data_IF_550401212412
#
_entry.id   IF_550401212412
#
_cell.length_a   1.000
_cell.length_b   1.000
_cell.length_c   1.000
_cell.angle_alpha   90.00
_cell.angle_beta   90.00
_cell.angle_gamma   90.00
#
_symmetry.space_group_name_H-M   'P 1'
#
loop_
_entity.id
_entity.type
_entity.pdbx_description
1 polymer ?
#
# COMPACT_ATOMS: atom_id res chain seq x y z
N UNK A 1 -28.63 -31.75 -59.34
CA UNK A 1 -27.98 -30.13 -58.70
C UNK A 1 -27.52 -30.51 -56.92
N UNK A 2 -26.54 -29.66 -56.97
CA UNK A 2 -25.54 -30.07 -56.24
C UNK A 2 -25.59 -28.77 -55.02
N UNK A 3 -25.66 -28.75 -53.38
CA UNK A 3 -25.42 -27.97 -52.52
C UNK A 3 -24.32 -28.49 -51.92
N UNK A 4 -23.22 -27.74 -51.68
CA UNK A 4 -22.34 -27.46 -50.92
C UNK A 4 -22.62 -26.43 -49.90
N UNK A 5 -22.72 -26.80 -48.73
CA UNK A 5 -22.84 -25.74 -47.61
C UNK A 5 -21.17 -25.71 -47.02
N UNK A 6 -20.98 -24.06 -47.61
CA UNK A 6 -19.75 -23.64 -46.88
C UNK A 6 -19.89 -23.28 -45.29
N UNK A 7 -19.38 -23.82 -44.43
CA UNK A 7 -19.26 -23.11 -42.68
C UNK A 7 -18.40 -22.09 -43.24
N UNK A 8 -18.62 -21.16 -43.47
CA UNK A 8 -18.18 -19.72 -42.76
C UNK A 8 -17.85 -19.50 -41.17
N UNK A 9 -16.22 -20.31 -40.32
CA UNK A 9 -16.30 -20.03 -39.08
C UNK A 9 -15.82 -18.33 -38.85
N UNK A 10 -16.82 -17.59 -38.01
CA UNK A 10 -16.40 -16.22 -37.94
C UNK A 10 -14.97 -16.47 -36.84
N UNK A 11 -13.72 -15.81 -37.42
CA UNK A 11 -12.68 -15.54 -37.07
C UNK A 11 -12.79 -14.30 -36.28
N UNK A 12 -13.31 -14.93 -34.85
CA UNK A 12 -13.19 -14.10 -33.51
C UNK A 12 -11.53 -13.29 -32.98
N UNK A 13 -11.28 -12.16 -33.73
CA UNK A 13 -10.29 -11.20 -33.13
C UNK A 13 -10.27 -10.44 -31.66
N UNK A 14 -9.77 -11.25 -30.72
CA UNK A 14 -9.85 -10.17 -29.75
C UNK A 14 -8.63 -9.63 -29.47
N UNK A 15 -9.18 -8.33 -29.95
CA UNK A 15 -7.53 -6.86 -29.89
C UNK A 15 -7.10 -7.20 -28.42
N UNK A 16 -6.75 -7.68 -28.00
CA UNK A 16 -6.36 -7.78 -26.38
C UNK A 16 -5.54 -6.05 -26.94
N UNK A 17 -6.52 -5.13 -26.14
CA UNK A 17 -5.39 -3.62 -25.99
C UNK A 17 -4.38 -3.76 -24.77
N UNK A 18 -3.56 -4.55 -24.39
CA UNK A 18 -1.80 -4.52 -23.55
C UNK A 18 -1.74 -2.95 -23.74
N UNK A 19 -2.66 -2.38 -22.94
CA UNK A 19 -3.02 -0.94 -21.54
C UNK A 19 -1.09 -1.36 -21.48
N UNK A 20 -0.01 -0.58 -21.71
CA UNK A 20 1.23 -0.55 -21.20
C UNK A 20 0.98 -0.11 -19.60
N UNK A 21 0.88 -1.39 -18.83
CA UNK A 21 1.07 -1.31 -17.79
C UNK A 21 2.22 -0.51 -17.20
N UNK A 22 2.56 0.68 -17.12
CA UNK A 22 4.00 1.02 -16.29
C UNK A 22 4.02 0.79 -15.01
N UNK A 23 4.39 -0.52 -15.52
CA UNK A 23 5.20 -1.44 -14.34
C UNK A 23 5.93 -0.71 -13.03
N UNK A 24 5.33 -0.50 -11.69
CA UNK A 24 5.98 -0.34 -10.53
C UNK A 24 7.14 -1.53 -10.57
N UNK A 25 8.13 -1.21 -10.40
CA UNK A 25 9.41 -2.22 -9.86
C UNK A 25 9.40 -2.15 -8.51
N UNK A 26 9.61 -2.99 -7.71
CA UNK A 26 9.72 -3.25 -6.17
C UNK A 26 10.82 -3.65 -5.97
N UNK A 27 11.76 -3.13 -4.83
CA UNK A 27 12.69 -3.66 -4.20
C UNK A 27 12.94 -3.39 -2.80
N UNK A 28 13.42 -5.02 -2.06
CA UNK A 28 13.30 -4.88 -0.46
C UNK A 28 15.22 -5.05 -0.60
N UNK A 29 15.28 -4.33 0.47
CA UNK A 29 16.99 -4.39 1.44
C UNK A 29 17.11 -4.77 2.53
N UNK A 30 17.50 -5.35 2.89
CA UNK A 30 17.89 -5.48 4.94
C UNK A 30 18.74 -5.12 5.33
N UNK A 31 19.15 -3.97 5.16
CA UNK A 31 20.59 -3.12 5.80
C UNK A 31 20.92 -3.48 7.32
N UNK A 32 19.86 -3.81 7.66
CA UNK A 32 19.59 -4.34 8.97
C UNK A 32 19.77 -5.96 9.89
N UNK A 33 20.19 -6.68 8.94
CA UNK A 33 20.10 -8.20 8.59
C UNK A 33 20.94 -8.89 9.52
N UNK A 34 22.16 -8.22 10.38
CA UNK A 34 22.93 -8.71 11.37
C UNK A 34 22.13 -8.13 12.96
N UNK A 35 21.16 -7.57 13.18
CA UNK A 35 20.64 -7.43 13.92
C UNK A 35 19.51 -8.19 14.16
N UNK A 36 18.97 -8.33 15.68
CA UNK A 36 18.07 -8.94 15.95
C UNK A 36 16.55 -8.76 14.96
N UNK A 37 16.40 -7.82 14.71
CA UNK A 37 14.73 -7.07 14.23
C UNK A 37 15.06 -7.61 12.70
N UNK A 38 16.27 -7.51 11.91
CA UNK A 38 16.91 -7.65 11.08
C UNK A 38 16.66 -9.34 10.55
N UNK A 39 17.19 -10.14 11.38
CA UNK A 39 17.02 -11.33 11.63
C UNK A 39 15.48 -11.99 11.73
N UNK A 40 14.97 -11.50 12.40
CA UNK A 40 13.29 -11.56 12.75
C UNK A 40 12.75 -11.16 11.30
N UNK A 41 12.46 -9.90 11.03
CA UNK A 41 11.96 -9.99 9.63
C UNK A 41 12.42 -10.99 8.46
N UNK A 42 13.90 -11.49 8.40
CA UNK A 42 14.14 -12.59 7.47
C UNK A 42 12.98 -13.59 7.00
N UNK A 43 13.25 -14.08 8.85
CA UNK A 43 12.20 -15.59 9.25
C UNK A 43 11.10 -15.18 9.24
N UNK A 44 10.09 -14.14 9.61
CA UNK A 44 8.94 -13.69 9.85
C UNK A 44 8.33 -13.54 8.76
N UNK A 45 8.78 -12.45 7.85
CA UNK A 45 8.03 -11.87 6.84
C UNK A 45 8.74 -12.01 5.62
N UNK A 46 10.17 -11.73 5.43
CA UNK A 46 10.90 -11.76 4.49
C UNK A 46 10.57 -10.86 2.74
N UNK A 47 11.83 -10.67 2.48
CA UNK A 47 11.93 -9.99 1.32
C UNK A 47 10.88 -9.98 -0.21
N UNK A 48 10.43 -11.47 0.15
CA UNK A 48 9.48 -12.02 -1.31
C UNK A 48 7.87 -11.53 -0.75
N UNK A 49 7.62 -11.90 0.18
CA UNK A 49 6.28 -11.11 0.63
C UNK A 49 6.11 -9.76 0.80
N UNK A 50 7.25 -9.12 1.57
CA UNK A 50 7.06 -7.53 0.83
C UNK A 50 6.95 -6.86 0.16
N UNK A 51 7.86 -7.72 -1.28
CA UNK A 51 7.55 -6.90 -2.56
C UNK A 51 6.04 -7.33 -2.87
N UNK A 52 5.40 -8.41 -2.71
CA UNK A 52 3.81 -8.89 -3.10
C UNK A 52 3.31 -7.80 -2.24
N UNK A 53 3.70 -7.57 -0.50
CA UNK A 53 2.69 -6.13 -0.08
C UNK A 53 3.05 -5.22 -1.04
N UNK A 54 4.05 -4.65 -1.33
CA UNK A 54 3.91 -3.40 -1.76
C UNK A 54 3.09 -3.16 -3.39
N UNK A 55 3.03 -4.28 -4.24
CA UNK A 55 2.39 -4.41 -5.04
C UNK A 55 1.05 -4.56 -4.84
N UNK A 56 0.68 -5.19 -3.78
CA UNK A 56 -0.70 -5.32 -3.73
C UNK A 56 -1.65 -4.02 -2.71
N UNK A 57 -0.49 -3.23 -2.10
CA UNK A 57 -1.03 -2.09 -1.84
C UNK A 57 -1.13 -1.16 -2.66
N UNK A 58 0.37 -1.11 -3.66
CA UNK A 58 -0.33 -0.15 -5.02
C UNK A 58 -1.23 -0.13 -5.29
N UNK A 59 -2.01 -1.55 -6.04
CA UNK A 59 -3.19 -1.68 -6.14
C UNK A 59 -4.09 -1.32 -6.16
N UNK A 60 -4.31 -1.78 -4.31
CA UNK A 60 -5.54 -1.49 -3.65
C UNK A 60 -5.12 0.25 -3.49
N UNK A 61 -4.40 0.72 -3.56
CA UNK A 61 -4.61 2.26 -3.35
C UNK A 61 -4.80 2.86 -4.27
N UNK A 62 -4.43 2.58 -5.73
CA UNK A 62 -4.91 2.85 -7.25
C UNK A 62 -6.38 2.58 -7.19
N UNK A 63 -6.96 1.67 -6.69
CA UNK A 63 -7.81 1.49 -6.68
C UNK A 63 -9.15 2.70 -5.55
N UNK A 64 -8.76 2.14 -4.36
CA UNK A 64 -9.30 3.13 -3.42
C UNK A 64 -9.23 4.62 -3.91
N UNK A 65 -8.63 5.43 -4.65
CA UNK A 65 -8.00 7.01 -4.78
C UNK A 65 -8.80 7.01 -6.72
N UNK A 66 -9.39 5.83 -6.89
CA UNK A 66 -9.95 5.87 -8.51
C UNK A 66 -8.95 6.29 -10.06
N UNK A 67 -7.22 5.97 -9.23
CA UNK A 67 -6.08 6.57 -10.26
C UNK A 67 -6.14 5.20 -10.83
N UNK A 68 -6.47 4.08 -11.01
CA UNK A 68 -6.64 3.11 -12.38
C UNK A 68 -6.93 3.07 -13.46
N UNK A 69 -7.77 4.03 -13.37
CA UNK A 69 -8.38 4.36 -14.83
C UNK A 69 -7.90 5.94 -14.93
N UNK A 70 -7.13 6.44 -14.51
CA UNK A 70 -6.56 8.04 -14.88
C UNK A 70 -4.92 7.50 -14.83
N UNK A 71 -4.17 7.27 -15.10
CA UNK A 71 -3.25 7.13 -15.22
C UNK A 71 -2.34 8.69 -15.31
N UNK A 72 -2.95 9.99 -15.84
CA UNK A 72 -2.16 10.99 -15.98
C UNK A 72 -2.45 11.19 -14.89
N UNK A 73 -3.16 11.33 -14.26
CA UNK A 73 -3.81 12.06 -12.24
C UNK A 73 -2.89 11.62 -11.80
N UNK A 74 -2.41 10.49 -11.71
CA UNK A 74 -1.52 9.19 -10.68
C UNK A 74 0.02 10.03 -10.86
N UNK A 75 0.58 9.81 -9.57
CA UNK A 75 2.33 10.18 -9.73
C UNK A 75 2.98 9.36 -10.65
N UNK A 76 3.91 9.57 -11.59
CA UNK A 76 4.99 8.86 -12.10
C UNK A 76 5.79 8.53 -11.28
N UNK A 77 6.13 6.83 -10.24
CA UNK A 77 6.52 6.31 -9.62
C UNK A 77 6.97 5.15 -10.49
N UNK A 78 8.27 5.26 -10.84
CA UNK A 78 8.50 3.58 -11.66
C UNK A 78 9.24 2.54 -10.93
N UNK A 79 9.44 3.57 -9.47
CA UNK A 79 9.91 2.62 -8.47
C UNK A 79 9.89 2.94 -7.19
N UNK A 80 9.33 1.83 -6.10
CA UNK A 80 9.15 1.40 -5.14
C UNK A 80 10.45 1.26 -4.37
N UNK A 81 11.24 1.59 -3.49
CA UNK A 81 12.08 0.58 -2.67
C UNK A 81 11.55 0.43 -1.04
N UNK A 82 11.90 -0.97 -0.47
CA UNK A 82 11.55 -0.74 0.83
C UNK A 82 13.20 -1.06 1.52
N UNK A 83 13.21 -0.15 2.74
CA UNK A 83 14.51 -0.76 3.63
C UNK A 83 13.96 -1.44 5.10
N UNK A 84 14.82 -2.29 5.90
CA UNK A 84 14.73 -2.34 7.29
C UNK A 84 15.83 -2.28 7.74
N UNK A 85 15.87 -0.89 8.41
CA UNK A 85 16.80 -0.48 9.02
C UNK A 85 17.17 -0.38 10.86
N UNK A 86 18.49 -0.60 10.69
CA UNK A 86 18.50 -0.42 12.22
C UNK A 86 17.58 1.19 12.97
N UNK A 87 17.07 1.85 13.40
CA UNK A 87 16.47 3.04 13.66
C UNK A 87 15.33 3.26 14.39
N UNK A 88 14.89 4.19 15.21
CA UNK A 88 14.13 4.24 15.78
C UNK A 88 12.71 4.59 15.13
N UNK A 89 11.24 4.61 15.49
CA UNK A 89 10.05 4.83 15.30
C UNK A 89 9.91 3.87 14.74
N UNK A 90 8.67 3.63 14.07
CA UNK A 90 7.94 2.59 13.34
C UNK A 90 8.53 2.46 11.65
N UNK A 91 8.02 3.49 10.99
CA UNK A 91 8.50 3.60 9.80
C UNK A 91 7.83 4.82 9.29
N UNK A 92 8.35 5.23 7.67
CA UNK A 92 8.41 6.32 7.47
C UNK A 92 8.51 5.76 5.90
N UNK A 93 8.04 7.14 5.13
CA UNK A 93 8.29 7.20 3.60
C UNK A 93 8.89 8.61 3.19
N UNK A 94 10.27 8.50 2.33
CA UNK A 94 10.42 9.28 1.68
C UNK A 94 10.84 9.44 -0.04
N UNK A 95 10.89 9.81 -0.84
CA UNK A 95 11.58 9.80 -2.25
C UNK A 95 10.55 8.52 -2.84
N UNK A 96 9.77 7.78 -2.39
CA UNK A 96 9.22 6.61 -2.88
C UNK A 96 10.40 5.35 -2.02
N UNK A 97 11.11 5.63 -1.30
CA UNK A 97 11.32 4.75 0.23
C UNK A 97 10.64 4.36 0.73
N UNK A 98 10.50 3.07 1.13
CA UNK A 98 9.78 2.91 2.91
C UNK A 98 10.56 2.51 3.33
N UNK A 99 11.21 2.75 5.06
CA UNK A 99 11.99 2.75 5.96
C UNK A 99 11.50 1.82 7.11
N UNK A 100 11.86 0.88 7.33
CA UNK A 100 11.00 0.36 7.66
C UNK A 100 12.09 -0.38 9.37
N UNK A 101 11.32 0.15 10.88
CA UNK A 101 12.35 -0.26 11.87
C UNK A 101 12.88 -1.54 12.53
N UNK A 102 13.78 -1.86 12.17
CA UNK A 102 14.19 -3.45 12.60
C UNK A 102 14.00 -3.58 14.32
N UNK A 103 14.49 -2.40 14.82
CA UNK A 103 13.89 -2.51 16.35
C UNK A 103 12.74 -2.88 16.17
N UNK A 104 11.73 -2.01 16.14
CA UNK A 104 10.50 -2.56 15.96
C UNK A 104 9.61 -3.92 16.10
N UNK A 105 10.48 -4.12 14.69
CA UNK A 105 10.31 -5.49 14.37
C UNK A 105 10.67 -6.42 15.40
N UNK A 106 11.53 -6.19 15.92
CA UNK A 106 12.29 -6.66 17.35
C UNK A 106 11.43 -6.86 18.40
N UNK A 107 10.96 -5.51 18.55
CA UNK A 107 10.22 -5.55 19.88
C UNK A 107 8.48 -5.66 19.73
N UNK A 108 8.29 -6.00 18.51
CA UNK A 108 6.71 -6.48 18.43
C UNK A 108 6.30 -8.19 18.89
N UNK A 109 5.07 -7.65 19.97
CA UNK A 109 4.78 -8.73 19.95
C UNK A 109 3.19 -9.00 19.50
N UNK A 110 3.02 -10.12 19.36
CA UNK A 110 2.25 -10.81 18.64
C UNK A 110 2.41 -11.11 16.60
N UNK A 111 1.48 -11.11 15.88
CA UNK A 111 1.51 -11.83 14.07
C UNK A 111 2.18 -10.32 13.82
N UNK A 112 3.56 -10.00 14.12
CA UNK A 112 4.59 -9.03 13.02
C UNK A 112 4.35 -9.07 11.85
N UNK A 113 4.05 -10.08 11.37
CA UNK A 113 3.76 -10.14 9.86
C UNK A 113 2.40 -9.31 9.63
N UNK A 114 1.42 -9.68 9.86
CA UNK A 114 0.51 -8.63 9.83
C UNK A 114 0.46 -7.33 10.31
N UNK A 115 1.25 -6.66 11.32
CA UNK A 115 1.72 -5.62 11.36
C UNK A 115 1.94 -4.88 10.54
N UNK A 116 3.31 -5.49 9.93
CA UNK A 116 4.15 -5.22 9.12
C UNK A 116 3.82 -4.98 7.50
N UNK A 117 2.79 -5.84 7.23
CA UNK A 117 1.79 -5.98 6.35
C UNK A 117 0.68 -4.16 6.03
N UNK A 118 0.37 -4.10 7.41
CA UNK A 118 -0.28 -2.90 7.78
C UNK A 118 0.56 -1.63 7.59
N UNK A 119 1.74 -2.00 8.15
CA UNK A 119 2.46 -0.58 7.76
C UNK A 119 2.75 -0.12 6.38
N UNK A 120 3.09 -1.01 5.95
CA UNK A 120 3.35 -1.44 4.51
C UNK A 120 2.55 -0.56 3.59
N UNK A 121 0.79 -0.51 3.72
CA UNK A 121 -0.40 -0.22 3.37
C UNK A 121 0.02 1.26 3.36
N UNK A 122 -0.11 1.21 5.05
CA UNK A 122 0.35 2.70 5.35
C UNK A 122 0.96 3.76 4.51
N UNK A 123 2.31 3.14 4.98
CA UNK A 123 3.58 4.23 3.86
C UNK A 123 3.57 3.79 2.23
N UNK A 124 2.87 2.87 1.96
CA UNK A 124 2.55 2.92 0.48
C UNK A 124 1.69 3.79 0.25
N UNK A 125 0.26 4.31 1.00
CA UNK A 125 -0.05 5.51 0.96
C UNK A 125 0.16 6.97 0.88
N UNK A 126 1.43 7.43 1.43
CA UNK A 126 2.18 8.21 1.48
C UNK A 126 2.92 8.22 0.12
N UNK A 127 3.10 7.30 -0.33
CA UNK A 127 3.83 7.71 -1.83
C UNK A 127 2.79 8.11 -2.94
N UNK A 128 1.93 7.20 -2.64
CA UNK A 128 0.68 7.74 -3.70
C UNK A 128 -0.34 8.44 -3.96
N UNK A 129 -0.42 9.33 -2.50
CA UNK A 129 -1.78 9.74 -1.94
C UNK A 129 -0.89 11.64 -2.53
N UNK A 130 -1.67 12.04 -3.14
CA UNK A 130 -1.38 13.47 -3.56
C UNK A 130 -1.21 14.41 -1.40
N UNK A 131 -0.55 15.54 -1.61
CA UNK A 131 -0.40 16.17 -0.35
C UNK A 131 -0.67 17.02 -0.40
N UNK A 132 -1.34 18.16 -1.57
CA UNK A 132 -1.98 19.24 -1.89
C UNK A 132 -0.51 20.22 -1.78
N UNK A 133 0.35 19.74 -2.68
CA UNK A 133 1.78 20.45 -2.56
C UNK A 133 2.33 20.30 -1.42
N UNK A 134 2.21 19.90 -0.22
CA UNK A 134 2.27 20.01 0.59
C UNK A 134 1.74 21.06 1.99
N UNK A 135 0.54 21.47 1.15
CA UNK A 135 -0.31 22.74 2.05
C UNK A 135 -1.43 21.89 2.71
N UNK A 136 -1.36 20.42 2.74
CA UNK A 136 -2.30 19.90 3.10
C UNK A 136 -2.23 19.11 5.04
N UNK A 137 -3.36 19.70 5.64
CA UNK A 137 -2.98 19.59 7.08
C UNK A 137 -2.48 18.05 7.25
N UNK A 138 -1.55 17.72 8.09
CA UNK A 138 -0.38 16.43 8.64
C UNK A 138 -1.45 15.65 9.46
N UNK A 139 -2.30 15.91 9.91
CA UNK A 139 -3.59 15.12 10.48
C UNK A 139 -4.41 14.41 9.22
N UNK A 140 -4.71 15.05 8.10
CA UNK A 140 -5.24 14.79 7.39
C UNK A 140 -4.34 13.69 6.06
N UNK A 141 -3.42 14.21 6.40
CA UNK A 141 -2.15 13.19 5.32
C UNK A 141 -2.21 11.49 6.01
N UNK A 142 -1.39 11.83 7.51
CA UNK A 142 -1.50 10.89 7.89
C UNK A 142 -3.20 9.57 7.81
N UNK A 143 -4.39 10.26 8.31
CA UNK A 143 -5.39 9.78 8.29
C UNK A 143 -5.80 9.14 6.91
N UNK A 144 -5.40 9.58 5.91
CA UNK A 144 -5.61 8.97 4.25
C UNK A 144 -4.75 7.44 4.60
N UNK A 145 -3.63 7.56 4.93
CA UNK A 145 -2.95 6.74 5.03
C UNK A 145 -3.17 5.38 6.13
N UNK A 146 -3.83 5.98 7.14
CA UNK A 146 -4.86 4.85 8.15
C UNK A 146 -5.75 4.53 7.67
N UNK A 147 -6.52 5.37 6.98
CA UNK A 147 -7.81 5.09 6.16
C UNK A 147 -7.89 3.88 5.26
N UNK A 148 -6.52 4.06 4.72
CA UNK A 148 -6.10 2.74 3.42
C UNK A 148 -5.73 1.35 4.33
N UNK A 149 -5.51 1.74 4.98
CA UNK A 149 -5.12 0.53 6.35
C UNK A 149 -6.27 -0.19 6.45
N UNK A 150 -7.19 0.79 7.32
CA UNK A 150 -8.63 0.66 7.70
C UNK A 150 -9.28 -0.66 6.44
N UNK A 151 -9.15 0.17 5.42
CA UNK A 151 -10.31 -0.15 4.59
C UNK A 151 -9.92 -1.80 4.05
N UNK A 152 -8.14 -2.02 4.36
CA UNK A 152 -7.79 -3.20 4.06
C UNK A 152 -8.03 -4.42 4.63
N UNK A 153 -8.57 -3.66 5.98
CA UNK A 153 -9.25 -4.49 7.02
C UNK A 153 -7.82 -5.26 7.34
N UNK A 154 -6.66 -4.12 8.22
CA UNK A 154 -5.73 -4.03 8.43
C UNK A 154 -5.26 -3.27 9.38
N UNK A 155 -6.07 -2.79 10.21
CA UNK A 155 -6.37 -2.16 11.45
C UNK A 155 -5.89 -2.82 12.63
N UNK A 156 -4.98 -2.49 13.40
CA UNK A 156 -4.61 -3.30 15.28
C UNK A 156 -6.09 -3.31 15.76
N UNK A 157 -6.01 -3.63 16.77
CA UNK A 157 -7.07 -4.23 17.50
C UNK A 157 -7.24 -2.91 18.59
N UNK A 158 -6.21 -2.36 19.20
CA UNK A 158 -5.88 -1.26 20.25
C UNK A 158 -6.69 -0.11 19.03
N UNK A 159 -6.73 0.33 17.69
CA UNK A 159 -6.98 1.71 17.09
C UNK A 159 -8.98 2.12 17.61
N UNK A 160 -9.44 3.23 17.63
CA UNK A 160 -10.37 4.11 18.02
C UNK A 160 -11.81 3.19 17.21
N UNK A 161 -12.52 3.00 18.45
CA UNK A 161 -13.44 3.07 17.09
C UNK A 161 -14.71 3.96 16.60
N UNK A 162 -15.34 3.37 15.66
CA UNK A 162 -16.29 4.93 14.80
C UNK A 162 -16.88 5.55 16.34
N UNK A 163 -16.75 7.42 15.97
CA UNK A 163 -17.71 8.18 16.59
C UNK A 163 -16.30 8.39 17.75
N UNK A 164 -15.21 8.00 18.01
CA UNK A 164 -14.50 8.35 18.80
C UNK A 164 -13.23 8.79 18.78
N UNK A 165 -12.69 10.15 19.34
CA UNK A 165 -11.53 10.88 19.28
C UNK A 165 -12.36 12.34 19.63
N UNK A 166 -11.88 13.50 19.69
CA UNK A 166 -11.71 14.75 20.07
C UNK A 166 -12.54 15.41 18.72
N UNK A 167 -11.57 15.03 17.61
CA UNK A 167 -11.66 15.94 16.42
C UNK A 167 -11.29 14.84 15.06
N UNK A 168 -11.88 15.38 14.25
CA UNK A 168 -12.26 14.37 13.01
C UNK A 168 -10.58 14.54 12.05
N UNK A 169 -9.90 15.31 12.66
CA UNK A 169 -8.84 15.42 11.77
C UNK A 169 -7.36 15.07 13.12
N UNK A 170 -7.89 14.87 14.31
CA UNK A 170 -6.42 14.52 14.90
C UNK A 170 -5.74 13.38 14.73
N UNK A 171 -5.26 12.96 13.37
CA UNK A 171 -4.27 11.70 12.73
C UNK A 171 -5.14 10.64 12.70
N UNK A 172 -4.10 9.46 11.78
CA UNK A 172 -4.18 8.63 12.26
C UNK A 172 -5.76 7.86 11.87
N UNK A 173 -6.03 6.90 13.56
CA UNK A 173 -7.03 6.14 13.21
C UNK A 173 -8.49 7.02 13.50
N UNK A 174 -8.10 7.89 14.43
CA UNK A 174 -9.66 9.17 14.53
C UNK A 174 -9.84 8.93 13.28
N UNK A 175 -8.89 9.85 12.59
CA UNK A 175 -9.14 10.78 10.74
C UNK A 175 -9.61 9.86 10.27
N UNK A 176 -9.18 8.19 9.94
CA UNK A 176 -9.07 7.42 9.22
C UNK A 176 -10.69 6.70 9.38
N UNK A 177 -10.94 6.20 10.97
CA UNK A 177 -12.82 5.93 11.36
C UNK A 177 -13.35 7.61 10.43
N UNK A 178 -12.95 8.47 10.65
CA UNK A 178 -14.29 9.79 9.83
C UNK A 178 -14.31 9.82 8.62
N UNK A 179 -13.05 9.20 7.53
CA UNK A 179 -12.94 9.30 6.29
C UNK A 179 -13.52 7.92 5.75
N UNK A 180 -13.78 6.84 6.96
CA UNK A 180 -14.69 5.82 6.87
C UNK A 180 -16.36 5.89 6.59
N UNK A 181 -17.02 6.82 7.76
CA UNK A 181 -18.01 7.41 7.66
C UNK A 181 -18.29 7.91 6.41
N UNK A 182 -17.29 8.73 5.89
CA UNK A 182 -17.58 9.57 4.85
C UNK A 182 -17.76 8.72 3.74
N UNK A 183 -16.98 7.26 3.80
CA UNK A 183 -17.48 6.67 2.45
C UNK A 183 -18.27 5.79 2.65
N UNK A 184 -19.31 5.72 3.31
CA UNK A 184 -20.41 4.36 3.51
C UNK A 184 -21.22 4.78 3.00
#
# INVERSE_FOLDING_TARGET
>A
MSHKIFFLCPLFVVLIFIQKIDAVDYSVTNTAANTPGGVRFNRDIGAPYSQQTLAAATSYIWNTFQQQNSPACRKNVPKVSLFIDDMSGVAFAINNEIHVSARYIQGYSGDVKREITGVLYHESAHIWQWNGNGKAPGGLIEGIADYVRLKAGLGPSHWVKPGQGDRWDQCYDVTAQFLSYCNS
#
